data_IF_661331743445
#
_entry.id   IF_661331743445
#
_cell.length_a   1.000
_cell.length_b   1.000
_cell.length_c   1.000
_cell.angle_alpha   90.00
_cell.angle_beta   90.00
_cell.angle_gamma   90.00
#
_symmetry.space_group_name_H-M   'P 1'
#
loop_
_entity.id
_entity.type
_entity.pdbx_description
1 polymer ?
#
# COMPACT_ATOMS: atom_id res chain seq x y z
N UNK A 1 2.89 14.97 10.61
CA UNK A 1 2.82 14.03 11.37
C UNK A 1 4.32 13.76 10.31
N UNK A 2 4.47 13.00 11.32
CA UNK A 2 5.90 12.17 10.75
C UNK A 2 5.76 10.64 10.73
N UNK A 3 6.21 10.27 9.78
CA UNK A 3 5.82 8.33 9.04
C UNK A 3 6.48 7.89 10.46
N UNK A 4 5.86 6.39 10.71
CA UNK A 4 6.38 5.63 11.64
C UNK A 4 6.68 4.84 11.13
N UNK A 5 7.86 3.93 11.45
CA UNK A 5 8.20 2.58 10.16
C UNK A 5 7.16 1.31 11.51
N UNK A 6 6.89 0.77 10.92
CA UNK A 6 6.01 -0.31 11.59
C UNK A 6 6.43 -1.75 10.94
N UNK A 7 7.14 -2.92 11.78
CA UNK A 7 6.72 -4.06 10.88
C UNK A 7 5.73 -4.67 10.49
N UNK A 8 5.66 -5.22 8.70
CA UNK A 8 4.51 -6.13 8.40
C UNK A 8 4.11 -6.90 9.24
N UNK A 9 4.70 -7.67 10.11
CA UNK A 9 4.31 -8.71 11.15
C UNK A 9 3.39 -8.30 11.99
N UNK A 10 3.51 -7.52 12.31
CA UNK A 10 2.14 -6.47 13.27
C UNK A 10 1.28 -6.24 12.81
N UNK A 11 1.02 -5.91 11.42
CA UNK A 11 -0.10 -5.60 11.09
C UNK A 11 -1.13 -6.38 10.78
N UNK A 12 -2.21 -5.87 11.72
CA UNK A 12 -3.89 -7.16 11.64
C UNK A 12 -4.54 -6.25 10.52
N UNK A 13 -4.60 -6.89 9.32
CA UNK A 13 -5.22 -6.49 7.89
C UNK A 13 -6.56 -7.38 7.78
N UNK A 14 -7.82 -7.00 8.28
CA UNK A 14 -8.99 -7.98 7.22
C UNK A 14 -8.55 -7.95 5.48
N UNK A 15 -8.40 -8.58 4.61
CA UNK A 15 -7.15 -7.91 3.10
C UNK A 15 -8.93 -7.24 2.39
N UNK A 16 -9.32 -8.35 2.71
CA UNK A 16 -10.80 -8.43 1.66
C UNK A 16 -11.69 -6.66 2.16
N UNK A 17 -12.11 -7.13 3.34
CA UNK A 17 -12.35 -5.28 3.97
C UNK A 17 -11.65 -4.43 3.54
N UNK A 18 -10.48 -4.64 3.74
CA UNK A 18 -8.95 -3.20 3.43
C UNK A 18 -9.28 -2.65 1.96
N UNK A 19 -9.55 -3.82 1.06
CA UNK A 19 -9.84 -3.52 -0.57
C UNK A 19 -10.72 -3.07 -1.02
N UNK A 20 -12.05 -4.40 -0.34
CA UNK A 20 -13.26 -3.78 -0.75
C UNK A 20 -14.22 -2.90 -0.26
N UNK A 21 -13.58 -2.67 0.85
CA UNK A 21 -14.66 -1.33 1.41
C UNK A 21 -14.05 -0.70 2.18
N UNK A 22 -12.46 -0.57 2.40
CA UNK A 22 -11.45 0.61 2.35
C UNK A 22 -10.57 0.86 1.49
N UNK A 23 -9.79 1.72 1.44
CA UNK A 23 -9.07 2.65 0.50
C UNK A 23 -7.37 2.45 1.24
N UNK A 24 -6.42 2.52 1.00
CA UNK A 24 -5.15 2.89 0.86
C UNK A 24 -4.95 4.06 0.51
N UNK A 25 -3.31 4.01 0.69
CA UNK A 25 -2.97 5.72 -0.13
C UNK A 25 -1.49 4.83 -0.49
N UNK A 26 -1.54 4.90 -1.57
CA UNK A 26 -0.07 4.41 -2.77
C UNK A 26 0.60 6.25 -2.62
N UNK A 27 2.07 6.24 -2.42
CA UNK A 27 2.74 7.29 -2.43
C UNK A 27 4.24 6.70 -2.77
N UNK A 28 4.41 7.95 -4.22
CA UNK A 28 5.84 7.71 -4.43
C UNK A 28 6.38 9.04 -4.59
N UNK A 29 8.05 8.80 -4.53
CA UNK A 29 8.85 10.14 -4.18
C UNK A 29 9.84 9.72 -3.12
N UNK A 30 10.12 10.84 -2.66
CA UNK A 30 11.37 11.10 -1.64
C UNK A 30 10.86 12.18 -0.89
N UNK A 31 12.16 12.57 -0.16
CA UNK A 31 11.76 13.50 1.22
C UNK A 31 11.10 15.26 0.52
N UNK A 32 11.61 15.09 -0.75
CA UNK A 32 11.77 16.91 -1.33
C UNK A 32 10.10 16.95 -2.10
N UNK A 33 9.92 15.87 -3.12
CA UNK A 33 8.66 15.65 -3.21
C UNK A 33 7.89 14.23 -3.69
N UNK A 34 6.76 13.75 -3.19
CA UNK A 34 6.01 12.49 -3.48
C UNK A 34 4.88 13.23 -4.19
N UNK A 35 3.88 12.08 -5.28
CA UNK A 35 2.39 12.02 -5.47
C UNK A 35 1.94 11.31 -4.58
N UNK A 36 0.51 11.20 -4.14
CA UNK A 36 -0.24 10.04 -3.60
C UNK A 36 -1.42 10.00 -4.07
N UNK A 37 -2.16 8.76 -3.87
CA UNK A 37 -3.49 8.83 -4.56
C UNK A 37 -4.29 7.49 -3.69
N UNK A 38 -5.55 7.20 -3.76
CA UNK A 38 -6.39 6.53 -3.00
C UNK A 38 -6.18 4.81 -4.16
N UNK A 39 -5.82 3.92 -3.43
CA UNK A 39 -6.19 2.75 -4.30
C UNK A 39 -6.57 1.52 -3.20
N UNK A 40 -7.79 0.98 -4.12
CA UNK A 40 -8.11 0.21 -3.71
C UNK A 40 -7.99 -1.41 -4.33
N UNK A 41 -7.44 -1.56 -5.24
CA UNK A 41 -6.64 -2.89 -6.07
C UNK A 41 -5.62 -3.19 -5.90
N UNK A 42 -5.19 -4.53 -5.13
CA UNK A 42 -3.92 -5.03 -4.64
C UNK A 42 -4.02 -6.15 -3.95
N UNK A 43 -2.64 -6.33 -3.40
CA UNK A 43 -2.89 -7.58 -2.51
C UNK A 43 -1.53 -7.86 -1.33
N UNK A 44 -1.63 -8.00 -0.41
CA UNK A 44 -0.62 -8.17 0.08
C UNK A 44 -0.31 -9.87 0.95
N UNK A 45 0.72 -10.43 1.44
CA UNK A 45 1.00 -11.88 1.70
C UNK A 45 2.52 -11.98 1.80
N UNK A 46 2.95 -13.21 2.02
CA UNK A 46 4.44 -13.72 1.50
C UNK A 46 4.36 -14.42 0.33
N UNK A 47 5.76 -14.03 -0.33
CA UNK A 47 6.60 -14.25 -1.39
C UNK A 47 7.93 -14.33 -0.67
N UNK A 48 8.13 -16.06 -1.15
CA UNK A 48 9.61 -17.06 -0.98
C UNK A 48 10.23 -16.29 0.19
N UNK A 49 9.25 -16.32 0.92
CA UNK A 49 9.60 -16.08 2.83
C UNK A 49 9.62 -14.68 2.97
N UNK A 50 9.09 -13.99 2.34
CA UNK A 50 9.22 -12.39 2.72
C UNK A 50 7.71 -11.86 2.66
N UNK A 51 7.59 -10.84 3.31
CA UNK A 51 6.23 -10.23 3.42
C UNK A 51 6.43 -9.28 1.89
N UNK A 52 5.32 -9.10 1.14
CA UNK A 52 5.05 -8.83 -0.04
C UNK A 52 3.26 -7.63 -0.09
N UNK A 53 3.62 -6.58 -0.85
CA UNK A 53 2.08 -5.94 -1.41
C UNK A 53 2.41 -5.67 -2.64
N UNK A 54 1.20 -5.74 -3.32
CA UNK A 54 1.12 -5.34 -4.67
C UNK A 54 -0.20 -4.73 -5.37
N UNK A 55 0.14 -3.41 -5.78
CA UNK A 55 -0.84 -2.41 -6.16
C UNK A 55 -1.00 -2.56 -7.34
N UNK A 56 -2.14 -2.17 -7.87
CA UNK A 56 -2.35 -2.16 -9.45
C UNK A 56 -2.91 -0.66 -9.88
N UNK A 57 -1.82 -0.62 -10.59
CA UNK A 57 -2.08 1.11 -10.59
C UNK A 57 -2.32 1.28 -12.28
N UNK A 58 -3.32 1.79 -12.41
CA UNK A 58 -3.74 1.96 -14.11
C UNK A 58 -3.56 3.03 -14.64
N UNK A 59 -2.71 2.48 -15.89
CA UNK A 59 -2.16 2.91 -16.81
C UNK A 59 -2.25 5.15 -17.04
N UNK A 60 -3.58 5.15 -16.90
CA UNK A 60 -3.51 6.57 -16.94
C UNK A 60 -3.41 7.86 -16.01
N UNK A 61 -3.00 6.81 -14.49
CA UNK A 61 -3.01 7.45 -13.57
C UNK A 61 -1.39 7.55 -12.79
N UNK A 62 -0.82 8.23 -12.35
CA UNK A 62 0.58 8.39 -11.90
C UNK A 62 0.58 8.87 -10.25
N UNK A 63 1.74 8.32 -9.75
CA UNK A 63 2.25 8.60 -8.27
C UNK A 63 3.73 8.80 -8.48
#
# INVERSE_FOLDING_TARGET
>A
MAFVEVDPHEIELRPFDAFDRGWALLAAGDAEAANCMTVSWGGVGTLWGKPVATVYVRKSRYT
#
